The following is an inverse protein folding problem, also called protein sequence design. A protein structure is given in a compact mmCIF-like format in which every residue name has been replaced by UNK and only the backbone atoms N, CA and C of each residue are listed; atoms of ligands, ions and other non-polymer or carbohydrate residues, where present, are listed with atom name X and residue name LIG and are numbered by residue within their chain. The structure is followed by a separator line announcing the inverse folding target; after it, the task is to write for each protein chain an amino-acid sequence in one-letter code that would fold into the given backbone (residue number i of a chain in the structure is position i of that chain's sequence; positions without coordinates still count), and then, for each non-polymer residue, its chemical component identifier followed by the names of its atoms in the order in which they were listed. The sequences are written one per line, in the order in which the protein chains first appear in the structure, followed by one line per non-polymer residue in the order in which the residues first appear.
data_IF_696521978416
#
_entry.id   IF_696521978416
#
_cell.length_a   1.000
_cell.length_b   1.000
_cell.length_c   1.000
_cell.angle_alpha   90.00
_cell.angle_beta   90.00
_cell.angle_gamma   90.00
#
_symmetry.space_group_name_H-M   'P 1'
#
loop_
_entity.id
_entity.type
_entity.pdbx_description
1 polymer ?
#
# COMPACT_ATOMS: atom_id res chain seq x y z
N UNK A 1 19.87 -24.19 -13.44
CA UNK A 1 20.15 -22.80 -12.29
C UNK A 1 19.52 -23.27 -11.30
N UNK A 2 19.53 -22.84 -10.12
CA UNK A 2 19.17 -23.12 -9.22
C UNK A 2 18.22 -22.32 -9.08
N UNK A 3 17.09 -22.22 -8.69
CA UNK A 3 16.55 -21.47 -8.02
C UNK A 3 16.33 -20.48 -7.01
N UNK A 4 16.39 -19.29 -6.58
CA UNK A 4 16.94 -18.58 -5.69
C UNK A 4 15.36 -18.36 -5.06
N UNK A 5 14.65 -19.45 -4.77
CA UNK A 5 13.25 -18.83 -3.84
C UNK A 5 13.49 -18.00 -2.59
N UNK A 6 13.51 -16.51 -3.05
CA UNK A 6 13.30 -15.32 -1.88
C UNK A 6 12.05 -16.20 -1.31
N UNK A 7 12.95 -16.53 0.03
CA UNK A 7 11.78 -16.60 1.01
C UNK A 7 11.33 -15.91 1.77
N UNK A 8 9.62 -16.38 1.47
CA UNK A 8 8.67 -15.43 2.22
C UNK A 8 8.74 -14.53 3.92
N UNK A 9 10.22 -14.85 4.23
CA UNK A 9 11.03 -14.14 5.66
C UNK A 9 11.53 -13.37 5.07
N UNK A 10 11.89 -13.36 3.91
CA UNK A 10 12.56 -11.99 3.39
C UNK A 10 11.59 -10.59 3.32
N UNK A 11 10.84 -10.99 2.49
CA UNK A 11 9.71 -9.87 1.97
C UNK A 11 9.04 -9.45 3.68
N UNK A 12 8.80 -10.05 4.44
CA UNK A 12 8.25 -9.80 6.10
C UNK A 12 9.21 -8.87 6.49
N UNK A 13 10.40 -9.21 6.54
CA UNK A 13 11.46 -7.83 6.88
C UNK A 13 11.69 -6.72 6.62
N UNK A 14 11.14 -6.52 5.28
CA UNK A 14 11.42 -5.15 4.70
C UNK A 14 9.77 -4.52 5.27
N UNK A 15 8.90 -5.05 5.88
CA UNK A 15 8.24 -4.11 6.26
C UNK A 15 8.24 -3.67 7.69
N UNK A 16 8.52 -4.32 8.18
CA UNK A 16 8.98 -4.27 9.54
C UNK A 16 9.65 -3.02 10.20
N UNK A 17 10.47 -2.18 9.33
CA UNK A 17 11.72 -1.45 9.09
C UNK A 17 11.54 0.21 9.00
N UNK A 18 10.18 0.48 9.01
CA UNK A 18 9.72 1.59 8.39
C UNK A 18 9.16 2.32 9.67
N UNK A 19 8.50 1.77 11.34
CA UNK A 19 7.69 2.81 12.11
C UNK A 19 9.11 3.51 13.36
N UNK A 20 9.72 3.90 12.65
CA UNK A 20 11.10 4.95 13.39
C UNK A 20 11.26 6.32 13.18
N UNK A 21 9.80 7.58 12.99
CA UNK A 21 10.22 8.54 12.44
C UNK A 21 9.91 9.24 14.09
N UNK A 22 10.64 9.89 14.73
CA UNK A 22 11.09 10.72 15.47
C UNK A 22 10.08 12.09 16.28
N UNK A 23 9.72 12.20 17.08
CA UNK A 23 9.32 13.19 17.41
C UNK A 23 9.92 14.75 17.80
N UNK A 24 10.27 15.06 16.15
CA UNK A 24 10.31 16.47 16.09
C UNK A 24 8.93 17.17 16.58
N UNK A 25 9.23 18.35 16.97
CA UNK A 25 8.53 19.60 17.07
C UNK A 25 8.66 20.46 15.91
N UNK A 26 7.47 20.74 14.89
CA UNK A 26 7.48 21.59 14.22
C UNK A 26 6.66 22.48 14.06
N UNK A 27 5.81 23.72 14.31
CA UNK A 27 5.13 24.54 14.49
C UNK A 27 4.07 24.71 12.82
N UNK A 28 3.84 24.14 12.24
CA UNK A 28 3.12 24.19 10.86
C UNK A 28 2.13 22.78 10.92
N UNK A 29 1.70 22.83 12.08
CA UNK A 29 0.19 21.97 12.31
C UNK A 29 -0.67 22.35 11.38
N UNK A 30 -0.61 22.04 10.13
CA UNK A 30 -1.90 21.43 9.73
C UNK A 30 -2.16 20.19 10.12
N UNK A 31 -3.79 20.38 10.83
CA UNK A 31 -3.86 19.10 12.34
C UNK A 31 -4.39 18.41 10.99
N UNK A 32 -3.73 16.87 10.53
CA UNK A 32 -3.53 16.12 9.81
C UNK A 32 -4.12 14.61 10.28
N UNK A 33 -4.74 15.26 11.54
CA UNK A 33 -5.68 14.36 12.54
C UNK A 33 -6.77 14.22 11.62
N UNK A 34 -7.61 13.18 11.12
CA UNK A 34 -8.79 12.63 10.36
C UNK A 34 -8.79 11.00 10.28
N UNK A 35 -9.68 10.69 9.75
CA UNK A 35 -9.88 9.66 8.73
C UNK A 35 -9.17 9.90 8.07
N UNK A 36 -7.90 8.68 7.49
CA UNK A 36 -6.95 8.38 6.75
C UNK A 36 -7.64 7.24 5.97
N UNK A 37 -7.65 6.89 4.55
CA UNK A 37 -7.86 6.29 4.05
C UNK A 37 -6.87 6.37 2.60
N UNK A 38 -6.46 4.94 2.51
CA UNK A 38 -5.88 4.35 0.90
C UNK A 38 -6.81 3.93 0.23
N UNK A 39 -6.89 3.96 -1.05
CA UNK A 39 -7.60 3.28 -2.48
C UNK A 39 -6.72 2.69 -3.32
N UNK A 40 -6.66 1.61 -3.60
CA UNK A 40 -5.47 0.78 -4.66
C UNK A 40 -6.53 -0.12 -5.71
N UNK A 41 -6.45 0.58 -6.86
CA UNK A 41 -7.35 0.12 -8.20
C UNK A 41 -6.63 -0.63 -8.90
N UNK A 42 -6.51 -1.60 -9.58
CA UNK A 42 -5.72 -2.69 -10.54
C UNK A 42 -6.63 -2.87 -12.08
N UNK A 43 -5.41 -2.68 -12.99
CA UNK A 43 -6.63 -2.55 -14.29
C UNK A 43 -5.47 -3.67 -15.04
N UNK A 44 -5.89 -4.39 -16.47
CA UNK A 44 -5.13 -4.94 -17.49
C UNK A 44 -5.21 -6.10 -17.10
N UNK A 45 -4.27 -6.86 -17.14
CA UNK A 45 -4.08 -8.10 -17.42
C UNK A 45 -3.62 -8.66 -15.94
N UNK A 46 -4.54 -8.53 -15.27
CA UNK A 46 -4.12 -8.90 -13.48
C UNK A 46 -4.18 -10.53 -13.44
N UNK A 47 -4.19 -11.09 -14.21
CA UNK A 47 -4.16 -12.98 -13.99
C UNK A 47 -2.84 -12.96 -14.19
N UNK A 48 -2.52 -12.16 -14.98
CA UNK A 48 -0.61 -12.45 -15.34
C UNK A 48 0.73 -11.40 -14.19
N UNK A 49 -0.09 -10.81 -12.94
CA UNK A 49 0.44 -10.65 -11.82
C UNK A 49 0.13 -10.79 -10.54
N UNK A 50 1.31 -11.07 -9.86
CA UNK A 50 1.16 -11.23 -8.18
C UNK A 50 0.73 -9.77 -8.05
N UNK A 51 0.14 -8.94 -7.32
CA UNK A 51 -0.07 -8.09 -6.59
C UNK A 51 -0.33 -8.46 -4.97
N UNK A 52 0.90 -7.80 -4.11
CA UNK A 52 0.88 -8.00 -2.78
C UNK A 52 0.77 -6.41 -2.05
N UNK A 53 0.05 -5.94 -1.05
CA UNK A 53 -0.03 -5.31 -0.47
C UNK A 53 -0.24 -5.21 1.20
N UNK A 54 0.11 -4.17 2.10
CA UNK A 54 0.35 -4.52 2.85
C UNK A 54 -0.10 -2.69 3.57
N UNK A 55 -1.39 -2.31 4.52
CA UNK A 55 -1.52 -1.41 4.86
C UNK A 55 -0.92 -1.41 6.69
N UNK A 56 -0.51 -0.08 6.92
CA UNK A 56 -0.24 0.08 8.61
C UNK A 56 -0.57 1.89 9.05
N UNK A 57 -1.17 2.05 9.95
CA UNK A 57 -1.40 2.88 10.36
C UNK A 57 -1.57 3.57 11.69
N UNK A 58 -1.34 4.64 12.53
CA UNK A 58 -1.35 5.42 13.16
C UNK A 58 -2.61 6.16 13.65
N UNK A 59 -2.72 6.50 15.02
CA UNK A 59 -3.94 7.13 15.62
C UNK A 59 -3.24 8.21 16.73
N UNK A 60 -3.66 9.33 16.49
CA UNK A 60 -2.94 9.99 18.27
C UNK A 60 -2.63 9.80 19.27
N UNK A 61 -2.83 8.12 19.62
CA UNK A 61 -3.22 7.66 21.15
C UNK A 61 -2.10 6.53 20.52
N UNK A 62 -1.22 5.98 19.00
CA UNK A 62 -0.63 4.64 19.11
C UNK A 62 -1.18 4.25 17.84
N UNK A 63 -1.24 3.07 17.68
CA UNK A 63 -1.69 2.20 16.68
C UNK A 63 -3.12 2.14 16.20
N UNK A 64 -3.20 2.18 14.88
CA UNK A 64 -4.45 2.67 14.42
C UNK A 64 -5.33 1.29 14.28
N UNK A 65 -6.40 1.07 14.79
CA UNK A 65 -7.88 0.24 14.25
C UNK A 65 -7.44 0.47 12.29
N UNK A 66 -7.99 -0.66 11.86
CA UNK A 66 -8.06 -0.70 10.12
C UNK A 66 -9.11 -0.84 9.91
N UNK A 67 -10.07 -0.40 8.78
CA UNK A 67 -11.56 -0.76 8.48
C UNK A 67 -11.68 -0.96 6.42
N UNK A 68 -12.31 -1.55 6.63
CA UNK A 68 -13.06 -2.00 4.67
C UNK A 68 -13.76 -0.29 4.83
N UNK A 69 -14.21 -0.11 2.97
CA UNK A 69 -15.54 1.18 3.13
C UNK A 69 -16.74 0.88 4.28
N UNK A 70 -17.03 -0.26 4.30
CA UNK A 70 -18.36 -0.66 4.94
C UNK A 70 -18.13 -0.14 6.47
N UNK A 71 -16.76 0.04 7.14
CA UNK A 71 -16.52 0.13 8.30
C UNK A 71 -16.76 -1.20 9.05
N UNK A 72 -15.91 -2.40 8.72
CA UNK A 72 -15.70 -3.38 9.08
C UNK A 72 -14.28 -3.74 9.89
N UNK A 73 -13.96 -4.44 10.44
CA UNK A 73 -12.64 -3.96 11.51
C UNK A 73 -11.80 -4.83 10.75
N UNK A 74 -10.90 -4.91 10.43
CA UNK A 74 -9.44 -5.91 9.46
C UNK A 74 -8.36 -5.89 10.68
N UNK A 75 -8.38 -5.20 11.10
CA UNK A 75 -6.92 -5.54 12.23
C UNK A 75 -6.80 -3.90 12.31
N UNK A 76 -5.14 -4.16 13.60
CA UNK A 76 -3.97 -3.38 13.39
C UNK A 76 -3.24 -3.25 11.94
N UNK A 77 -3.17 -4.29 11.47
CA UNK A 77 -2.42 -4.39 10.08
C UNK A 77 -3.22 -4.84 9.19
N UNK A 78 -3.37 -4.53 7.89
CA UNK A 78 -4.10 -5.39 6.60
C UNK A 78 -2.89 -5.69 5.73
N UNK A 79 -2.77 -7.11 5.51
CA UNK A 79 -1.61 -7.06 4.77
C UNK A 79 -2.83 -8.43 3.35
N UNK A 80 -2.56 -8.37 2.07
CA UNK A 80 -3.66 -8.47 1.13
C UNK A 80 -2.24 -9.52 0.23
N UNK A 81 -2.33 -10.41 0.13
CA UNK A 81 -1.55 -11.53 -0.70
C UNK A 81 -2.37 -11.50 -2.48
N UNK A 82 -1.91 -11.45 -3.32
CA UNK A 82 -2.18 -11.63 -4.92
C UNK A 82 -3.68 -11.23 -4.37
N UNK A 83 -4.04 -10.05 -4.43
CA UNK A 83 -5.02 -9.19 -4.63
C UNK A 83 -5.71 -10.13 -5.73
N UNK A 84 -7.24 -10.21 -5.96
CA UNK A 84 -7.80 -10.89 -7.27
C UNK A 84 -9.06 -9.30 -7.38
N UNK A 85 -9.14 -8.60 -6.51
CA UNK A 85 -10.36 -7.73 -6.53
C UNK A 85 -9.26 -6.47 -7.37
N UNK A 86 -10.46 -6.17 -8.34
CA UNK A 86 -10.11 -4.23 -9.19
C UNK A 86 -9.76 -3.22 -7.99
N UNK A 87 -10.22 -3.15 -7.01
CA UNK A 87 -10.21 -2.52 -6.01
C UNK A 87 -10.01 -3.14 -4.46
N UNK A 88 -9.08 -2.31 -3.73
CA UNK A 88 -9.14 -2.68 -2.03
C UNK A 88 -9.01 -1.09 -1.61
N UNK A 89 -9.48 -1.15 -0.68
CA UNK A 89 -9.47 -0.05 0.16
C UNK A 89 -9.57 -0.12 1.83
N UNK A 90 -8.77 0.89 2.49
CA UNK A 90 -8.39 0.68 3.92
C UNK A 90 -8.38 1.65 4.37
N UNK A 91 -9.04 2.28 5.41
CA UNK A 91 -9.28 3.37 6.66
C UNK A 91 -9.20 3.41 8.05
N UNK A 92 -8.68 4.39 8.85
CA UNK A 92 -8.42 4.38 9.97
C UNK A 92 -10.12 4.88 10.40
N UNK A 93 -10.18 5.11 11.92
CA UNK A 93 -10.89 6.31 12.62
C UNK A 93 -10.64 7.25 12.46
N UNK A 94 -11.55 8.32 13.18
CA UNK A 94 -11.48 9.80 13.10
C UNK A 94 -9.64 10.23 13.84
N UNK A 95 -9.60 9.44 14.62
CA UNK A 95 -7.98 10.06 15.27
C UNK A 95 -7.04 9.28 14.74
N UNK A 96 -7.17 9.13 13.53
CA UNK A 96 -5.90 8.60 12.45
C UNK A 96 -5.09 9.71 12.19
N UNK A 97 -3.82 9.36 12.37
CA UNK A 97 -2.70 10.43 12.37
C UNK A 97 -1.96 10.34 11.04
N UNK A 98 -1.35 9.24 10.54
CA UNK A 98 -0.96 8.44 9.21
C UNK A 98 -1.65 6.90 8.69
N UNK A 99 -1.18 6.98 7.46
CA UNK A 99 -1.54 5.96 7.21
C UNK A 99 -0.66 5.62 5.68
N UNK A 100 0.33 4.34 5.39
CA UNK A 100 0.70 3.97 4.51
C UNK A 100 0.35 2.43 3.79
N UNK A 101 0.63 2.36 2.66
CA UNK A 101 0.21 1.46 1.67
C UNK A 101 1.81 1.19 1.65
N UNK A 102 2.42 -0.18 1.29
CA UNK A 102 3.22 -0.38 0.85
C UNK A 102 2.68 -1.96 0.26
N UNK A 103 3.60 -1.60 -1.16
CA UNK A 103 3.15 -3.35 -2.22
C UNK A 103 4.23 -3.72 -3.01
N UNK A 104 3.93 -4.94 -3.61
CA UNK A 104 4.97 -5.22 -4.52
C UNK A 104 3.91 -6.32 -5.86
N UNK A 105 4.86 -5.92 -7.04
CA UNK A 105 3.97 -6.36 -8.27
C UNK A 105 5.04 -7.23 -8.97
N UNK A 106 4.80 -8.94 -9.46
CA UNK A 106 5.68 -9.64 -9.54
C UNK A 106 4.75 -10.17 -10.72
N UNK A 107 5.76 -10.23 -11.90
CA UNK A 107 5.08 -10.93 -13.16
C UNK A 107 4.76 -12.77 -12.98
N UNK A 108 3.82 -13.27 -13.37
CA UNK A 108 3.87 -14.48 -13.28
C UNK A 108 3.67 -15.06 -14.49
N UNK A 109 3.87 -14.39 -15.92
CA UNK A 109 3.76 -14.50 -16.85
C UNK A 109 5.49 -14.51 -17.85
N UNK A 110 5.57 -15.36 -18.58
CA UNK A 110 6.92 -15.63 -18.96
C UNK A 110 6.62 -14.72 -20.78
N UNK A 111 5.30 -14.53 -21.00
CA UNK A 111 4.98 -13.67 -21.88
C UNK A 111 4.95 -12.06 -22.09
N UNK A 112 6.20 -11.95 -22.87
CA UNK A 112 6.22 -10.12 -22.53
C UNK A 112 5.30 -9.06 -23.86
N UNK A 113 4.87 -8.37 -22.80
CA UNK A 113 3.69 -6.99 -23.18
C UNK A 113 2.85 -7.00 -22.82
N UNK A 114 2.35 -8.06 -21.59
CA UNK A 114 1.74 -8.30 -20.64
C UNK A 114 1.58 -6.78 -19.59
N UNK A 115 0.51 -6.33 -19.79
CA UNK A 115 0.17 -4.77 -19.12
C UNK A 115 -0.91 -4.75 -17.81
N UNK A 116 0.04 -4.05 -16.54
CA UNK A 116 -0.70 -4.17 -15.30
C UNK A 116 -0.75 -2.24 -15.08
N UNK A 117 -2.09 -1.64 -15.09
CA UNK A 117 -2.51 -0.46 -14.03
C UNK A 117 -2.07 -0.74 -12.81
N UNK A 118 -1.57 0.27 -12.32
CA UNK A 118 -2.19 0.90 -10.62
C UNK A 118 -2.10 1.67 -10.49
N UNK A 119 -3.10 2.36 -9.56
CA UNK A 119 -3.34 3.64 -9.07
C UNK A 119 -3.72 3.39 -7.48
N UNK A 120 -3.21 4.40 -6.56
CA UNK A 120 -2.74 4.50 -5.61
C UNK A 120 -3.49 5.52 -4.78
N UNK A 121 -4.39 5.77 -4.00
CA UNK A 121 -4.73 7.18 -3.80
C UNK A 121 -4.66 7.47 -2.45
N UNK A 122 -4.62 8.21 -1.65
CA UNK A 122 -4.56 8.80 -0.18
C UNK A 122 -5.36 9.54 0.10
N UNK A 123 -6.33 9.73 0.84
CA UNK A 123 -7.22 10.60 1.44
C UNK A 123 -7.24 10.96 2.97
N UNK A 124 -7.07 11.91 3.22
CA UNK A 124 -7.60 12.80 4.79
C UNK A 124 -8.92 13.18 4.47
N UNK A 125 -10.64 12.21 5.13
CA UNK A 125 -11.09 13.42 5.07
C UNK A 125 -12.36 13.11 3.77
N UNK A 126 -12.03 12.18 2.97
CA UNK A 126 -12.27 12.26 1.75
C UNK A 126 -11.85 13.14 0.66
N UNK A 127 -10.66 14.06 1.45
CA UNK A 127 -9.77 15.14 -0.02
C UNK A 127 -8.41 14.30 -0.12
N UNK A 128 -8.59 13.93 -1.42
CA UNK A 128 -6.80 13.68 -1.64
C UNK A 128 -5.59 14.62 -1.51
N UNK A 129 -4.86 13.75 -1.06
CA UNK A 129 -3.92 14.17 -0.40
C UNK A 129 -2.53 13.68 -1.36
N UNK A 130 -2.12 13.00 -1.51
CA UNK A 130 -1.27 11.68 -2.32
C UNK A 130 -2.30 11.22 -3.66
N UNK A 131 -1.30 10.70 -4.82
CA UNK A 131 -1.64 9.91 -5.63
C UNK A 131 0.17 9.56 -6.16
N UNK A 132 -0.34 7.78 -6.95
CA UNK A 132 0.76 7.09 -7.50
C UNK A 132 -0.36 6.44 -8.15
N UNK A 133 0.44 6.57 -9.21
CA UNK A 133 0.00 6.28 -10.99
C UNK A 133 1.05 5.30 -11.60
N UNK A 134 1.25 4.12 -11.77
CA UNK A 134 2.09 3.14 -12.42
C UNK A 134 1.49 2.46 -13.41
N UNK A 135 2.68 1.82 -14.62
CA UNK A 135 1.78 1.12 -15.25
C UNK A 135 3.58 0.14 -15.63
N UNK A 136 3.03 -1.09 -15.82
CA UNK A 136 4.11 -2.14 -15.70
C UNK A 136 3.83 -3.10 -16.48
N UNK A 137 4.50 -3.50 -17.67
CA UNK A 137 5.12 -4.16 -18.81
C UNK A 137 5.79 -5.35 -18.74
N UNK A 138 5.51 -5.94 -19.15
CA UNK A 138 6.54 -7.57 -18.71
C UNK A 138 7.35 -7.94 -20.22
N UNK A 139 8.52 -8.19 -19.87
CA UNK A 139 9.74 -8.05 -21.11
C UNK A 139 10.08 -9.48 -21.52
N UNK A 140 8.81 -10.59 -21.10
CA UNK A 140 9.58 -11.73 -20.88
C UNK A 140 10.59 -12.57 -19.72
N UNK A 141 11.25 -11.74 -19.05
CA UNK A 141 11.63 -12.10 -17.70
C UNK A 141 10.76 -11.54 -17.04
N UNK A 142 11.08 -12.18 -15.43
CA UNK A 142 9.98 -12.00 -14.27
C UNK A 142 10.55 -10.26 -13.78
N UNK A 143 9.40 -9.69 -13.94
CA UNK A 143 9.14 -8.41 -13.46
C UNK A 143 8.84 -8.40 -11.61
N UNK A 144 9.72 -7.67 -11.36
CA UNK A 144 9.20 -7.58 -9.71
C UNK A 144 10.18 -5.87 -9.20
N UNK A 145 8.73 -5.33 -8.92
CA UNK A 145 8.56 -3.81 -8.40
C UNK A 145 7.91 -3.54 -7.48
N UNK A 146 8.26 -2.68 -6.80
CA UNK A 146 7.50 -2.09 -5.12
C UNK A 146 6.79 -0.62 -5.58
N UNK A 147 6.21 -0.39 -4.53
CA UNK A 147 5.59 0.78 -4.63
C UNK A 147 5.40 1.19 -3.29
N UNK A 148 5.29 2.48 -2.83
CA UNK A 148 4.62 2.97 -1.04
C UNK A 148 4.29 4.29 -1.52
N UNK A 149 3.18 4.44 -0.61
CA UNK A 149 2.68 5.50 -0.44
C UNK A 149 1.67 5.79 0.60
N UNK A 150 1.50 7.19 0.97
CA UNK A 150 1.53 7.84 2.56
C UNK A 150 0.56 8.67 2.13
N UNK A 151 -0.66 8.90 3.60
CA UNK A 151 -1.04 10.07 3.51
C UNK A 151 -0.17 11.45 4.04
N UNK A 152 0.64 10.82 4.56
CA UNK A 152 1.51 12.42 5.39
C UNK A 152 3.04 12.28 4.33
N UNK A 153 3.28 11.96 3.27
CA UNK A 153 4.55 12.36 2.77
C UNK A 153 4.89 13.97 2.12
N UNK A 154 5.86 13.86 2.48
CA UNK A 154 6.56 15.21 1.84
C UNK A 154 6.48 15.49 0.69
N UNK A 155 5.94 16.36 -0.24
CA UNK A 155 6.65 16.66 -1.52
C UNK A 155 8.15 17.22 -1.96
#
# INVERSE_FOLDING_TARGET
MKKRILSLLGIIALFLGVILVSCGNDDDNKNTTGVHKIVIEQSGNTDDFDLNIAFGAANTSGVAKLYNENGEYLGDSYLVNKVTENKISCQTGKEGSMMTCAGSVISTSEQAGKKLKISVIAYIDNKEVNRLEKEYITKGSTLVENFSVSTTSVE
#
